data_IF_550288358604
#
_entry.id   IF_550288358604
#
_cell.length_a   1.000
_cell.length_b   1.000
_cell.length_c   1.000
_cell.angle_alpha   90.00
_cell.angle_beta   90.00
_cell.angle_gamma   90.00
#
_symmetry.space_group_name_H-M   'P 1'
#
loop_
_entity.id
_entity.type
_entity.pdbx_description
1 polymer ?
#
# COMPACT_ATOMS: atom_id res chain seq x y z
N UNK A 1 -22.09 -10.51 -0.21
CA UNK A 1 -22.25 -8.72 -0.25
C UNK A 1 -22.01 -8.17 1.37
N UNK A 2 -20.80 -8.04 1.34
CA UNK A 2 -20.10 -7.36 2.36
C UNK A 2 -20.37 -5.83 3.01
N UNK A 3 -20.80 -5.44 3.84
CA UNK A 3 -20.79 -4.08 3.81
C UNK A 3 -19.59 -3.21 3.50
N UNK A 4 -19.10 -2.38 3.34
CA UNK A 4 -18.27 -1.32 3.72
C UNK A 4 -18.19 -0.33 4.90
N UNK A 5 -16.81 -1.65 5.83
CA UNK A 5 -16.43 -0.79 7.05
C UNK A 5 -16.93 1.20 7.23
N UNK A 6 -17.29 1.22 8.15
CA UNK A 6 -17.45 2.54 8.61
C UNK A 6 -16.27 3.37 8.07
N UNK A 7 -16.45 4.02 7.30
CA UNK A 7 -15.85 5.26 6.83
C UNK A 7 -14.81 6.21 8.22
N UNK A 8 -13.91 5.26 8.60
CA UNK A 8 -13.39 6.26 9.62
C UNK A 8 -12.89 7.62 8.90
N UNK A 9 -12.96 8.75 9.45
CA UNK A 9 -12.76 9.75 8.98
C UNK A 9 -11.08 9.66 9.05
N UNK A 10 -10.33 10.13 8.10
CA UNK A 10 -8.82 10.26 8.38
C UNK A 10 -8.46 11.26 9.16
N UNK A 11 -8.93 12.36 9.44
CA UNK A 11 -8.41 13.41 9.87
C UNK A 11 -10.18 14.51 10.31
N UNK A 12 -10.11 15.44 11.28
CA UNK A 12 -10.94 16.21 11.91
C UNK A 12 -11.41 17.19 10.56
N UNK A 13 -12.56 17.35 10.11
CA UNK A 13 -13.69 18.12 9.45
C UNK A 13 -13.15 19.48 9.33
N UNK A 14 -12.80 20.32 8.72
CA UNK A 14 -12.71 21.78 9.18
C UNK A 14 -14.64 22.27 8.83
N UNK A 15 -15.00 22.89 9.55
CA UNK A 15 -15.69 23.62 9.41
C UNK A 15 -16.25 24.72 8.18
N UNK A 16 -15.64 23.93 6.99
CA UNK A 16 -16.00 24.64 5.85
C UNK A 16 -16.81 24.00 4.39
N UNK A 17 -18.08 24.03 3.74
CA UNK A 17 -18.78 23.64 2.38
C UNK A 17 -17.48 22.77 1.99
N UNK A 18 -17.55 21.44 1.70
CA UNK A 18 -17.17 20.26 0.89
C UNK A 18 -17.50 20.42 -0.21
N UNK A 19 -16.67 21.20 -0.93
CA UNK A 19 -16.94 20.91 -2.21
C UNK A 19 -16.52 19.43 -3.51
N UNK A 20 -15.81 19.09 -2.87
CA UNK A 20 -15.01 17.73 -3.73
C UNK A 20 -14.38 16.40 -2.49
N UNK A 21 -14.65 14.98 -2.68
CA UNK A 21 -13.93 13.74 -2.22
C UNK A 21 -13.72 12.89 -3.02
N UNK A 22 -12.59 12.95 -2.77
CA UNK A 22 -11.69 11.44 -3.68
C UNK A 22 -11.21 10.19 -2.34
N UNK A 23 -11.64 9.44 -2.84
CA UNK A 23 -11.43 7.77 -1.87
C UNK A 23 -10.46 7.21 -2.99
N UNK A 24 -9.69 6.62 -2.04
CA UNK A 24 -9.19 5.75 -2.30
C UNK A 24 -8.99 4.64 -1.77
N UNK A 25 -9.21 2.98 -2.14
CA UNK A 25 -9.62 2.18 -1.23
C UNK A 25 -8.44 0.67 -2.05
N UNK A 26 -7.16 0.82 -1.61
CA UNK A 26 -6.49 -0.40 -2.07
C UNK A 26 -6.04 -1.29 -1.32
N UNK A 27 -6.47 -2.67 -1.76
CA UNK A 27 -6.22 -3.68 -0.85
C UNK A 27 -5.61 -5.23 -1.49
N UNK A 28 -4.20 -5.45 -0.79
CA UNK A 28 -3.46 -6.45 -1.76
C UNK A 28 -4.12 -7.93 -1.47
N UNK A 29 -3.87 -9.09 -1.62
CA UNK A 29 -4.97 -10.60 -0.96
C UNK A 29 -3.63 -11.50 -1.69
N UNK A 30 -3.71 -12.33 -1.11
CA UNK A 30 -2.74 -13.63 -1.05
C UNK A 30 -4.01 -14.17 -2.52
N UNK A 31 -3.14 -14.37 -3.29
CA UNK A 31 -4.10 -15.06 -4.99
C UNK A 31 -4.05 -16.46 -4.65
N UNK A 32 -2.49 -17.12 -4.63
CA UNK A 32 -1.95 -18.55 -4.49
C UNK A 32 -0.31 -18.08 -4.24
N UNK A 33 0.45 -19.31 -4.10
CA UNK A 33 1.54 -19.50 -3.39
C UNK A 33 2.60 -18.24 -4.43
N UNK A 34 2.58 -17.92 -5.48
CA UNK A 34 3.15 -17.65 -6.44
C UNK A 34 2.66 -16.37 -6.90
N UNK A 35 1.04 -15.86 -6.67
CA UNK A 35 0.46 -14.36 -7.02
C UNK A 35 0.28 -13.58 -5.92
N UNK A 36 -0.04 -12.35 -5.84
CA UNK A 36 -1.15 -11.46 -5.09
C UNK A 36 -1.58 -10.91 -6.40
N UNK A 37 -3.24 -10.92 -5.57
CA UNK A 37 -3.72 -9.67 -6.48
C UNK A 37 -3.69 -8.44 -5.83
N UNK A 38 -3.93 -7.20 -6.12
CA UNK A 38 -3.81 -5.99 -6.02
C UNK A 38 -5.53 -5.60 -6.11
N UNK A 39 -6.34 -5.08 -5.59
CA UNK A 39 -7.41 -4.25 -5.96
C UNK A 39 -7.64 -3.05 -5.43
N UNK A 40 -7.86 -2.20 -6.55
CA UNK A 40 -7.86 -0.50 -6.13
C UNK A 40 -8.89 0.07 -6.72
N UNK A 41 -9.44 0.43 -6.10
CA UNK A 41 -11.04 1.55 -6.24
C UNK A 41 -10.46 2.93 -6.28
N UNK A 42 -11.38 3.62 -7.04
CA UNK A 42 -11.23 5.41 -6.55
C UNK A 42 -12.44 6.01 -7.23
N UNK A 43 -12.98 6.92 -5.82
CA UNK A 43 -14.19 7.07 -6.33
C UNK A 43 -14.11 8.85 -5.91
N UNK A 44 -15.02 9.46 -7.04
CA UNK A 44 -15.27 10.83 -6.28
C UNK A 44 -16.46 10.98 -6.34
N UNK A 45 -17.01 12.05 -5.40
CA UNK A 45 -18.29 12.18 -4.29
C UNK A 45 -17.96 14.11 -4.87
N UNK A 46 -19.51 14.66 -5.12
CA UNK A 46 -19.18 15.95 -5.07
C UNK A 46 -20.79 15.41 -3.81
N UNK A 47 -20.76 17.10 -3.58
CA UNK A 47 -21.78 17.15 -2.23
C UNK A 47 -22.95 17.53 -2.85
N UNK A 48 -24.49 16.82 -1.83
CA UNK A 48 -25.44 17.52 -2.23
C UNK A 48 -25.78 19.15 -2.60
N UNK A 49 -26.62 19.28 -3.44
CA UNK A 49 -26.45 20.40 -3.97
C UNK A 49 -26.02 21.03 -5.32
N UNK A 50 -24.72 20.16 -5.74
CA UNK A 50 -23.69 20.15 -6.64
C UNK A 50 -24.51 21.15 -7.81
N UNK A 51 -25.58 20.51 -8.41
CA UNK A 51 -26.00 21.07 -9.37
C UNK A 51 -27.09 21.11 -9.53
N UNK A 52 -27.67 20.73 -8.31
CA UNK A 52 -29.42 21.12 -8.61
C UNK A 52 -29.43 21.32 -7.11
N UNK A 53 -30.06 22.59 -6.36
CA UNK A 53 -30.27 23.01 -4.67
C UNK A 53 -31.25 21.95 -4.18
N UNK A 54 -32.02 21.37 -5.08
CA UNK A 54 -33.45 20.31 -4.74
C UNK A 54 -32.47 18.85 -4.33
N UNK A 55 -31.43 18.75 -5.03
CA UNK A 55 -30.90 17.52 -4.63
C UNK A 55 -29.93 17.54 -3.55
N UNK A 56 -31.04 16.27 -2.34
CA UNK A 56 -29.98 16.31 -1.01
C UNK A 56 -29.28 15.44 -1.04
N UNK A 57 -28.64 14.80 -2.03
CA UNK A 57 -27.92 13.68 -1.65
C UNK A 57 -26.62 13.85 -2.69
N UNK A 58 -25.59 13.53 -1.76
CA UNK A 58 -24.59 13.46 -2.32
C UNK A 58 -24.09 12.48 -4.01
N UNK A 59 -23.52 12.75 -4.84
CA UNK A 59 -23.27 12.13 -6.12
C UNK A 59 -21.97 11.51 -6.72
N UNK A 60 -22.17 10.82 -6.61
CA UNK A 60 -20.61 9.63 -7.40
C UNK A 60 -20.65 10.46 -8.70
N UNK A 61 -19.57 10.69 -8.99
CA UNK A 61 -19.17 11.17 -10.63
C UNK A 61 -18.49 10.00 -11.39
N UNK A 62 -17.58 10.07 -10.36
CA UNK A 62 -16.66 8.70 -10.98
C UNK A 62 -16.10 7.98 -10.02
N UNK A 63 -16.33 6.21 -10.22
CA UNK A 63 -15.79 5.04 -9.88
C UNK A 63 -15.28 4.14 -10.71
N UNK A 64 -13.99 3.93 -10.82
CA UNK A 64 -13.08 2.82 -11.28
C UNK A 64 -12.71 1.99 -10.39
N UNK A 65 -12.47 0.70 -11.21
CA UNK A 65 -11.80 -0.46 -10.24
C UNK A 65 -10.51 -0.98 -11.06
N UNK A 66 -9.81 -1.01 -10.26
CA UNK A 66 -8.10 -2.07 -11.21
C UNK A 66 -7.94 -2.73 -10.43
N UNK A 67 -8.16 -4.25 -11.47
CA UNK A 67 -7.25 -5.17 -10.66
C UNK A 67 -6.00 -5.58 -11.08
N UNK A 68 -5.22 -6.17 -10.68
CA UNK A 68 -3.22 -6.69 -10.61
C UNK A 68 -3.36 -8.02 -10.03
N UNK A 69 -3.01 -8.65 -11.18
CA UNK A 69 -2.72 -9.88 -10.69
C UNK A 69 -0.81 -9.54 -10.82
N UNK A 70 -0.01 -10.20 -9.39
CA UNK A 70 1.32 -9.87 -9.63
C UNK A 70 2.04 -10.60 -9.33
N UNK A 71 2.67 -11.18 -10.03
CA UNK A 71 3.90 -12.60 -9.72
C UNK A 71 4.42 -12.07 -8.17
N UNK A 72 5.03 -12.62 -7.46
CA UNK A 72 5.80 -12.36 -6.12
C UNK A 72 6.70 -12.84 -5.89
N UNK A 73 7.27 -13.49 -6.80
CA UNK A 73 9.33 -13.21 -7.43
C UNK A 73 9.76 -11.97 -7.93
N UNK A 74 9.03 -11.68 -8.78
CA UNK A 74 9.26 -10.98 -10.16
C UNK A 74 8.81 -9.29 -9.90
N UNK A 75 7.54 -9.64 -9.59
CA UNK A 75 6.83 -8.20 -9.00
C UNK A 75 6.40 -7.61 -10.66
N UNK A 76 6.39 -8.68 -11.39
CA UNK A 76 5.51 -8.38 -12.58
C UNK A 76 4.10 -8.83 -12.52
N UNK A 77 3.41 -7.53 -13.32
CA UNK A 77 1.68 -7.83 -13.69
C UNK A 77 1.15 -8.69 -14.80
N UNK A 78 0.87 -9.73 -14.34
CA UNK A 78 0.37 -11.16 -14.93
C UNK A 78 -0.67 -10.67 -15.57
N UNK A 79 -1.43 -10.23 -14.79
CA UNK A 79 -3.35 -9.81 -15.39
C UNK A 79 -3.78 -8.65 -14.91
N UNK A 80 -4.55 -7.78 -15.64
CA UNK A 80 -4.74 -6.06 -15.28
C UNK A 80 -6.08 -6.30 -16.15
N UNK A 81 -7.08 -6.04 -14.89
CA UNK A 81 -8.24 -5.67 -15.31
C UNK A 81 -8.97 -4.10 -14.70
N UNK A 82 -9.26 -3.31 -15.56
CA UNK A 82 -9.96 -2.11 -15.36
C UNK A 82 -11.86 -1.91 -15.99
N UNK A 83 -12.24 -1.54 -14.62
CA UNK A 83 -13.52 -1.15 -14.65
C UNK A 83 -13.96 -0.16 -14.74
N UNK A 84 -14.88 0.48 -15.06
CA UNK A 84 -15.45 1.56 -15.26
C UNK A 84 -16.91 1.66 -14.70
N UNK A 85 -17.16 1.78 -13.67
CA UNK A 85 -18.38 1.78 -13.06
C UNK A 85 -19.30 2.29 -12.74
N UNK A 86 -18.53 3.75 -12.57
CA UNK A 86 -19.39 5.41 -12.88
C UNK A 86 -18.68 6.94 -13.38
N UNK A 87 -18.75 6.72 -14.85
CA UNK A 87 -18.10 8.43 -15.27
C UNK A 87 -19.84 9.08 -15.94
N UNK A 88 -18.69 10.28 -16.18
CA UNK A 88 -19.92 11.64 -16.88
C UNK A 88 -19.62 11.56 -18.51
N UNK A 89 -19.17 10.68 -18.79
CA UNK A 89 -19.26 10.55 -20.32
C UNK A 89 -19.42 9.15 -21.09
N UNK A 90 -20.62 8.70 -22.09
CA UNK A 90 -20.16 8.04 -22.65
C UNK A 90 -19.14 7.08 -23.10
N UNK A 91 -18.38 8.36 -23.53
CA UNK A 91 -16.76 7.75 -24.34
C UNK A 91 -15.79 6.90 -23.10
N UNK A 92 -16.00 7.50 -21.89
CA UNK A 92 -14.79 7.32 -20.70
C UNK A 92 -14.46 5.65 -20.70
N UNK A 93 -15.28 4.56 -21.14
CA UNK A 93 -15.16 3.47 -21.15
C UNK A 93 -14.09 2.46 -22.29
N UNK A 94 -14.09 3.80 -23.60
CA UNK A 94 -13.65 3.34 -25.16
C UNK A 94 -12.06 3.23 -24.45
N UNK A 95 -11.31 3.57 -23.37
CA UNK A 95 -9.60 3.88 -23.16
C UNK A 95 -9.48 2.23 -21.82
N UNK A 96 -10.57 1.55 -21.99
CA UNK A 96 -10.33 0.42 -20.43
C UNK A 96 -9.57 -0.72 -21.21
N UNK A 97 -9.46 -0.95 -22.34
CA UNK A 97 -8.62 -2.00 -23.54
C UNK A 97 -7.50 -1.17 -23.42
N UNK A 98 -7.13 0.26 -23.16
CA UNK A 98 -5.88 0.42 -23.47
C UNK A 98 -5.01 0.00 -22.34
N UNK A 99 -5.84 -0.08 -21.01
CA UNK A 99 -5.02 -0.51 -19.92
C UNK A 99 -4.29 -1.99 -19.92
N UNK A 100 -5.06 -2.61 -21.32
CA UNK A 100 -4.11 -4.12 -20.78
C UNK A 100 -2.40 -4.24 -21.23
N UNK A 101 -1.77 -2.91 -21.59
CA UNK A 101 -0.49 -2.44 -21.00
C UNK A 101 0.26 -2.34 -20.43
N UNK A 102 -0.70 -2.63 -18.96
CA UNK A 102 -0.09 -2.87 -17.76
C UNK A 102 0.28 -4.07 -18.04
N UNK A 103 0.51 -5.38 -18.50
CA UNK A 103 0.92 -6.49 -18.48
C UNK A 103 2.26 -6.92 -18.80
N UNK A 104 2.83 -6.98 -17.98
CA UNK A 104 4.43 -7.48 -18.63
C UNK A 104 5.12 -6.29 -17.81
N UNK A 105 4.85 -5.09 -17.26
CA UNK A 105 5.26 -4.17 -16.29
C UNK A 105 5.82 -4.91 -14.88
N UNK A 106 6.41 -4.22 -14.25
CA UNK A 106 6.67 -4.65 -13.19
C UNK A 106 6.46 -3.36 -11.97
N UNK A 107 5.58 -3.66 -10.98
CA UNK A 107 5.07 -2.73 -9.54
C UNK A 107 6.00 -2.20 -9.28
N UNK A 108 7.10 -2.60 -9.39
CA UNK A 108 8.44 -1.97 -8.06
C UNK A 108 9.16 -0.98 -8.76
N UNK A 109 9.83 -0.53 -7.98
CA UNK A 109 10.84 1.15 -8.95
C UNK A 109 10.78 1.06 -10.65
N UNK A 110 10.53 2.19 -10.63
CA UNK A 110 9.99 3.18 -11.89
C UNK A 110 8.67 2.67 -12.90
N UNK A 111 7.72 2.34 -11.84
CA UNK A 111 6.43 2.11 -12.27
C UNK A 111 5.31 3.25 -12.64
N UNK A 112 5.74 4.00 -11.38
CA UNK A 112 4.79 5.27 -11.14
C UNK A 112 5.57 6.31 -13.01
N UNK A 113 6.53 6.47 -12.70
CA UNK A 113 7.40 6.90 -14.35
C UNK A 113 6.59 6.28 -15.39
N UNK A 114 6.78 4.67 -15.47
CA UNK A 114 6.21 4.36 -16.75
C UNK A 114 4.71 4.45 -16.79
N UNK A 115 3.89 4.68 -15.08
CA UNK A 115 2.70 5.03 -16.11
C UNK A 115 2.44 6.20 -16.59
N UNK A 116 3.09 7.07 -15.95
CA UNK A 116 2.83 8.22 -16.49
C UNK A 116 3.34 8.84 -17.94
N UNK A 117 4.12 7.87 -18.50
CA UNK A 117 4.22 7.37 -19.83
C UNK A 117 2.90 6.59 -20.50
N UNK A 118 2.75 5.74 -20.55
CA UNK A 118 1.76 5.19 -20.47
C UNK A 118 0.18 5.72 -20.96
N UNK A 119 -0.16 6.13 -19.94
CA UNK A 119 -1.28 6.80 -19.19
C UNK A 119 -1.75 8.36 -19.11
N UNK A 120 -0.46 8.78 -18.96
CA UNK A 120 -0.40 10.56 -18.80
C UNK A 120 -1.37 11.27 -19.70
N UNK A 121 -2.33 12.40 -19.55
CA UNK A 121 -2.70 13.44 -20.11
C UNK A 121 -3.59 12.35 -21.11
N UNK A 122 -3.97 12.92 -22.12
CA UNK A 122 -5.05 11.88 -23.06
C UNK A 122 -5.02 10.55 -23.54
N UNK A 123 -3.89 10.03 -22.85
CA UNK A 123 -3.93 8.55 -23.08
C UNK A 123 -4.54 7.14 -22.40
N UNK A 124 -4.92 8.31 -21.41
CA UNK A 124 -5.44 7.58 -19.78
C UNK A 124 -6.55 8.47 -19.51
N UNK A 125 -7.24 7.76 -18.39
CA UNK A 125 -8.25 8.16 -17.64
C UNK A 125 -7.33 8.97 -15.91
N UNK A 126 -7.68 10.38 -15.96
CA UNK A 126 -6.89 11.26 -14.79
C UNK A 126 -6.80 10.34 -13.80
N UNK A 127 -8.47 9.54 -13.18
CA UNK A 127 -8.74 8.76 -11.96
C UNK A 127 -7.74 7.68 -12.15
N UNK A 128 -8.04 6.53 -12.92
CA UNK A 128 -7.17 5.50 -13.19
C UNK A 128 -5.64 5.36 -12.91
N UNK A 129 -5.38 6.65 -13.72
CA UNK A 129 -3.74 6.96 -13.51
C UNK A 129 -3.25 7.47 -12.60
N UNK A 130 -4.10 7.94 -11.97
CA UNK A 130 -3.76 8.46 -10.09
C UNK A 130 -4.22 7.44 -9.19
N UNK A 131 -4.82 6.39 -9.43
CA UNK A 131 -5.79 5.12 -8.49
C UNK A 131 -4.05 4.01 -8.68
N UNK A 132 -3.36 3.82 -10.19
CA UNK A 132 -2.62 2.82 -10.24
C UNK A 132 -0.94 3.49 -9.42
N UNK A 133 -0.84 4.80 -9.61
CA UNK A 133 0.82 5.15 -8.85
C UNK A 133 0.42 4.94 -7.20
N UNK A 134 -1.28 5.34 -6.83
CA UNK A 134 -1.69 4.67 -5.16
C UNK A 134 -1.73 3.63 -5.03
N UNK A 135 -1.93 2.37 -6.30
CA UNK A 135 -1.50 0.93 -5.78
C UNK A 135 -0.46 0.20 -5.47
N UNK A 136 0.79 1.17 -6.04
CA UNK A 136 2.06 0.89 -6.50
C UNK A 136 2.95 0.48 -4.78
N UNK A 137 2.45 1.74 -3.91
CA UNK A 137 3.13 1.63 -2.83
C UNK A 137 2.46 0.62 -2.09
N UNK A 138 1.32 0.24 -1.73
CA UNK A 138 0.44 -1.01 -1.26
C UNK A 138 0.89 -2.20 -1.90
N UNK A 139 1.36 -2.37 -3.35
CA UNK A 139 1.73 -3.44 -3.48
C UNK A 139 3.06 -3.75 -3.33
N UNK A 140 3.93 -2.71 -2.90
CA UNK A 140 5.38 -3.15 -2.05
C UNK A 140 5.40 -3.31 -1.12
N UNK A 141 4.64 -3.08 -0.20
CA UNK A 141 4.24 -3.35 1.38
C UNK A 141 3.71 -4.35 1.34
N UNK A 142 2.90 -4.56 0.71
CA UNK A 142 2.23 -6.07 0.54
C UNK A 142 3.09 -7.17 0.69
N UNK A 143 3.79 -7.09 -0.13
CA UNK A 143 4.74 -7.79 -0.67
C UNK A 143 5.98 -8.31 0.20
N UNK A 144 6.30 -7.01 0.69
CA UNK A 144 7.61 -7.10 2.05
C UNK A 144 7.26 -7.73 3.54
N UNK A 145 5.27 -7.38 3.74
CA UNK A 145 5.34 -7.95 4.24
C UNK A 145 4.93 -9.55 4.25
N UNK A 146 4.35 -9.85 3.50
CA UNK A 146 4.23 -11.35 3.09
C UNK A 146 5.24 -12.18 3.17
N UNK A 147 6.60 -11.44 2.74
CA UNK A 147 8.10 -12.61 3.26
C UNK A 147 8.19 -12.32 4.85
N UNK A 148 7.69 -11.66 5.89
CA UNK A 148 7.53 -11.71 6.88
C UNK A 148 6.55 -12.72 7.50
N UNK A 149 5.67 -12.73 6.77
CA UNK A 149 4.18 -14.28 6.98
C UNK A 149 4.53 -15.16 6.42
N UNK A 150 5.51 -15.64 5.20
CA UNK A 150 5.27 -16.19 4.52
C UNK A 150 6.73 -18.13 5.15
N UNK A 151 7.30 -17.22 6.06
CA UNK A 151 7.96 -17.54 6.73
C UNK A 151 7.92 -18.76 7.94
N UNK A 152 6.28 -19.26 8.12
CA UNK A 152 5.95 -20.08 9.27
C UNK A 152 4.63 -20.60 9.24
N UNK A 153 4.33 -21.69 8.63
CA UNK A 153 3.12 -22.74 9.18
C UNK A 153 3.44 -22.97 10.29
N UNK A 154 2.63 -23.29 11.55
CA UNK A 154 2.69 -23.68 12.40
C UNK A 154 3.75 -23.27 13.65
N UNK A 155 3.12 -22.55 15.04
CA UNK A 155 3.41 -21.90 16.18
C UNK A 155 4.75 -20.97 16.62
N UNK A 156 4.35 -19.92 15.93
CA UNK A 156 5.49 -18.75 16.08
C UNK A 156 4.97 -17.39 15.42
N UNK A 157 6.10 -16.55 16.34
CA UNK A 157 6.14 -14.79 15.96
C UNK A 157 6.99 -14.84 14.70
N UNK A 158 5.97 -15.32 13.89
CA UNK A 158 6.93 -15.61 12.11
C UNK A 158 7.30 -13.85 11.71
N UNK A 159 6.42 -12.83 12.31
CA UNK A 159 7.43 -11.19 12.52
C UNK A 159 9.27 -11.32 12.76
N UNK A 160 9.06 -12.30 14.58
CA UNK A 160 10.01 -11.96 15.07
C UNK A 160 11.36 -13.42 14.59
N UNK A 161 10.86 -14.44 14.12
CA UNK A 161 11.47 -15.90 13.31
C UNK A 161 12.43 -14.93 12.11
N UNK A 162 11.76 -14.22 11.44
CA UNK A 162 12.70 -13.53 10.04
C UNK A 162 13.74 -12.10 10.82
N UNK A 163 13.32 -11.83 11.99
CA UNK A 163 14.18 -10.69 11.92
C UNK A 163 15.77 -11.39 13.13
N UNK A 164 15.01 -12.84 13.30
CA UNK A 164 16.07 -13.52 14.60
C UNK A 164 17.89 -13.55 13.55
N UNK A 165 17.51 -14.03 12.37
CA UNK A 165 18.45 -13.88 10.93
C UNK A 165 19.65 -12.94 10.61
N UNK A 166 20.96 -12.67 11.12
CA UNK A 166 21.68 -12.17 10.29
C UNK A 166 21.43 -11.77 8.50
N UNK A 167 21.46 -13.22 7.73
CA UNK A 167 20.40 -13.17 6.62
C UNK A 167 19.14 -12.33 6.69
N UNK A 168 18.30 -13.01 7.39
CA UNK A 168 16.95 -12.16 7.27
C UNK A 168 16.92 -10.59 7.75
N UNK A 169 17.50 -10.49 8.27
CA UNK A 169 18.16 -8.54 8.31
C UNK A 169 18.75 -8.03 6.93
N UNK A 170 19.51 -8.90 6.92
CA UNK A 170 20.40 -8.09 5.52
C UNK A 170 19.46 -8.37 4.43
N UNK A 171 18.56 -9.44 3.96
CA UNK A 171 17.52 -9.59 3.14
C UNK A 171 16.08 -8.46 3.18
N UNK A 172 15.97 -8.49 4.21
CA UNK A 172 14.75 -6.91 4.72
C UNK A 172 15.71 -5.50 4.17
N UNK A 173 16.60 -5.38 4.72
CA UNK A 173 17.10 -4.48 4.29
C UNK A 173 18.23 -3.92 2.96
N UNK A 174 17.64 -4.96 2.40
CA UNK A 174 17.78 -4.91 0.63
C UNK A 174 16.43 -4.44 0.18
N UNK A 175 15.40 -5.32 0.47
CA UNK A 175 14.48 -5.24 0.14
C UNK A 175 13.38 -3.78 0.36
N UNK A 176 13.57 -2.85 1.35
CA UNK A 176 13.33 -1.75 1.54
C UNK A 176 14.25 -0.81 1.16
N UNK A 177 15.70 -0.72 0.89
CA UNK A 177 16.39 -0.07 0.24
C UNK A 177 15.81 1.10 -0.95
N UNK A 178 16.28 2.22 -0.62
CA UNK A 178 15.68 3.46 -1.08
C UNK A 178 14.12 3.65 -1.42
N UNK A 179 13.05 2.96 -0.70
CA UNK A 179 12.20 2.45 -0.47
C UNK A 179 11.01 4.20 -0.29
N UNK A 180 11.80 4.36 1.25
CA UNK A 180 11.21 5.59 1.32
C UNK A 180 12.70 6.28 2.63
N UNK A 181 12.42 7.54 2.89
CA UNK A 181 13.79 8.28 3.46
C UNK A 181 14.55 7.75 4.74
N UNK A 182 13.67 6.88 5.50
CA UNK A 182 14.09 5.93 6.76
C UNK A 182 15.40 4.69 5.99
N UNK A 183 14.64 4.51 4.59
CA UNK A 183 15.37 3.05 4.38
C UNK A 183 16.57 3.66 2.77
N UNK A 184 17.13 5.03 2.71
CA UNK A 184 17.90 5.74 2.07
C UNK A 184 19.18 4.81 1.70
N UNK A 185 19.93 4.72 1.03
CA UNK A 185 20.92 4.26 1.23
C UNK A 185 22.41 4.75 2.11
N UNK A 186 22.40 5.96 2.11
CA UNK A 186 22.98 6.96 3.27
C UNK A 186 22.68 7.40 4.45
N UNK A 187 21.18 6.52 4.73
CA UNK A 187 20.83 6.47 5.59
C UNK A 187 21.45 6.22 6.91
N UNK A 188 21.02 6.34 8.38
CA UNK A 188 21.65 6.44 9.57
C UNK A 188 21.40 4.90 10.27
N UNK A 189 19.78 4.43 9.57
CA UNK A 189 19.20 2.85 10.00
C UNK A 189 19.47 2.19 9.30
N UNK A 190 19.88 1.91 8.15
CA UNK A 190 20.23 1.01 7.04
C UNK A 190 21.85 0.80 7.65
N UNK A 191 22.49 1.76 8.28
CA UNK A 191 23.83 1.53 8.21
C UNK A 191 24.19 0.82 9.92
N UNK A 192 22.92 1.38 10.87
CA UNK A 192 22.88 0.42 12.17
C UNK A 192 22.69 -0.67 12.00
N UNK A 193 21.60 -1.23 10.54
CA UNK A 193 21.10 -3.02 10.09
C UNK A 193 22.72 -3.72 9.84
N UNK A 194 23.69 -3.18 9.22
CA UNK A 194 24.76 -3.38 8.07
C UNK A 194 26.06 -3.66 9.52
N UNK A 195 25.82 -2.72 10.20
CA UNK A 195 27.34 -2.77 11.67
C UNK A 195 26.72 -3.51 12.52
N UNK A 196 25.32 -3.14 12.87
CA UNK A 196 25.21 -3.79 14.13
C UNK A 196 24.02 -5.06 14.37
N UNK A 197 23.60 -5.02 13.53
CA UNK A 197 22.29 -5.76 13.25
C UNK A 197 21.03 -5.51 13.68
N UNK A 198 21.01 -3.97 14.11
CA UNK A 198 20.20 -3.86 15.21
C UNK A 198 18.96 -3.62 14.24
N UNK A 199 17.57 -3.87 14.37
CA UNK A 199 16.25 -3.73 13.79
C UNK A 199 15.30 -2.71 14.93
N UNK A 200 14.69 -1.95 14.37
CA UNK A 200 13.82 -1.19 15.31
C UNK A 200 12.46 -1.88 14.85
N UNK A 201 11.28 -2.03 16.16
CA UNK A 201 10.20 -2.45 15.82
C UNK A 201 9.48 -1.32 15.47
N UNK A 202 8.44 -1.41 14.86
CA UNK A 202 7.85 -0.28 13.84
C UNK A 202 7.14 0.68 15.21
N UNK A 203 7.05 1.53 15.31
CA UNK A 203 6.42 2.50 16.58
C UNK A 203 5.42 1.95 16.96
N UNK A 204 4.17 2.07 16.20
CA UNK A 204 2.90 1.47 16.28
C UNK A 204 2.73 -0.23 16.49
N UNK A 205 3.88 -0.76 16.37
CA UNK A 205 3.83 -2.09 17.52
C UNK A 205 4.29 -1.89 18.78
N UNK A 206 5.11 -1.25 18.32
CA UNK A 206 5.87 -1.41 20.43
C UNK A 206 4.95 -0.65 20.95
N UNK A 207 3.84 0.42 21.12
CA UNK A 207 2.93 1.13 21.40
C UNK A 207 1.91 -0.39 21.56
N UNK A 208 1.66 -0.96 20.21
CA UNK A 208 0.33 -1.86 20.66
C UNK A 208 1.30 -3.09 21.76
N UNK A 209 2.09 -3.16 21.41
CA UNK A 209 2.34 -4.37 22.66
C UNK A 209 2.45 -3.31 24.52
N UNK A 210 3.13 -2.49 23.98
CA UNK A 210 2.64 -1.64 26.12
C UNK A 210 1.72 -1.65 26.13
N UNK A 211 0.62 -1.42 24.93
CA UNK A 211 -1.03 -1.63 25.60
C UNK A 211 -1.40 -2.59 26.05
N UNK A 212 -0.88 -4.18 25.74
CA UNK A 212 -1.28 -5.42 26.58
C UNK A 212 -0.38 -5.43 26.83
N UNK A 213 0.15 -4.18 27.84
CA UNK A 213 1.28 -4.34 29.40
C UNK A 213 2.65 -5.39 28.53
N UNK A 214 2.80 -5.39 27.27
CA UNK A 214 4.48 -6.33 26.64
C UNK A 214 5.17 -5.71 26.98
N UNK A 215 6.64 -5.54 27.19
CA UNK A 215 7.90 -4.79 27.36
C UNK A 215 8.46 -5.12 25.55
N UNK A 216 8.14 -4.52 24.86
CA UNK A 216 8.73 -4.19 23.47
C UNK A 216 9.94 -4.77 23.29
N UNK A 217 10.93 -4.50 23.93
CA UNK A 217 12.43 -4.67 24.37
C UNK A 217 12.56 -6.25 24.33
N UNK A 218 12.19 -6.37 25.55
CA UNK A 218 11.67 -8.09 25.77
C UNK A 218 11.22 -9.14 24.73
N UNK A 219 10.38 -8.64 24.04
CA UNK A 219 9.63 -9.14 23.74
C UNK A 219 10.47 -9.49 21.85
N UNK A 220 11.18 -8.24 22.19
CA UNK A 220 12.44 -8.30 20.62
C UNK A 220 13.50 -9.33 21.04
N UNK A 221 14.02 -9.36 22.00
CA UNK A 221 15.38 -9.84 22.50
C UNK A 221 14.66 -11.39 22.88
N UNK A 222 13.44 -11.69 22.98
CA UNK A 222 13.14 -13.09 23.07
C UNK A 222 12.49 -13.60 21.48
N UNK A 223 12.22 -13.01 20.62
CA UNK A 223 12.58 -13.37 19.14
C UNK A 223 14.15 -13.30 18.35
N UNK A 224 14.79 -13.01 19.04
CA UNK A 224 16.25 -13.00 19.22
C UNK A 224 17.02 -12.08 18.17
N UNK A 225 16.68 -11.14 18.49
CA UNK A 225 17.14 -9.52 17.59
C UNK A 225 17.33 -8.47 18.97
N UNK A 226 17.82 -7.48 18.83
CA UNK A 226 18.56 -6.29 19.84
C UNK A 226 17.81 -4.96 18.98
N UNK A 227 17.16 -4.16 19.98
CA UNK A 227 17.11 -2.91 19.74
C UNK A 227 17.69 -2.04 19.17
N UNK A 228 18.14 -0.99 18.11
CA UNK A 228 19.05 -0.03 18.00
C UNK A 228 19.45 0.37 19.51
N UNK A 229 20.52 1.39 19.97
CA UNK A 229 21.09 2.12 20.59
C UNK A 229 20.32 3.24 21.18
N UNK A 230 19.48 3.60 20.36
CA UNK A 230 18.07 4.80 20.45
C UNK A 230 16.95 4.16 20.41
N UNK A 231 16.82 4.18 21.42
CA UNK A 231 14.99 3.45 21.48
C UNK A 231 13.97 3.95 21.11
N UNK A 232 13.13 3.75 20.86
CA UNK A 232 11.59 4.44 20.53
C UNK A 232 10.97 5.00 22.07
N UNK A 233 11.85 5.79 23.08
CA UNK A 233 11.39 6.36 23.83
C UNK A 233 11.14 7.93 23.69
N UNK A 234 10.94 7.94 22.89
CA UNK A 234 10.72 9.82 22.56
C UNK A 234 9.08 9.62 21.56
N UNK A 235 8.60 9.88 22.82
CA UNK A 235 7.28 10.68 22.65
C UNK A 235 5.72 9.20 22.53
#
# INVERSE_FOLDING_TARGET
MTRPTEATNLFAEPDLPRLHTRDYDVRAYRRDDTTMLIRGGVRDVLPAGFYDDADTEPLTMHHMVVDLVVDTATLEILEATVLFEQHPHPACPNIVDHYGRLVGLSIARGFTHRIRELFGGPRGCSHTTALLQAMAPVAMQAFLGSRIIKSTPSTGNSFGANLSSPEGRAARAEGNRNTCHVWSDDGEYLESIRTTGAIMLPIPISRRLRDRGIDPDAWQAAAGTTPPTHSNDEE
#
